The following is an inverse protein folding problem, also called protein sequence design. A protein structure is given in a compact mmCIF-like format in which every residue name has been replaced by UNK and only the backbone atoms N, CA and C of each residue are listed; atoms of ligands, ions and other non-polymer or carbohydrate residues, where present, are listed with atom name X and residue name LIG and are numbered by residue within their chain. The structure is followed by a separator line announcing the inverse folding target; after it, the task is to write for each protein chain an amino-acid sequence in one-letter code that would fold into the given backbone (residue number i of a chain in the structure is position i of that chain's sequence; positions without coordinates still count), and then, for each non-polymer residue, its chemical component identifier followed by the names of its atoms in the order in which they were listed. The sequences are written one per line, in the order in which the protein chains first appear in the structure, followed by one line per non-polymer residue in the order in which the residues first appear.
data_IF_715678563562
#
_entry.id   IF_715678563562
#
_cell.length_a   1.000
_cell.length_b   1.000
_cell.length_c   1.000
_cell.angle_alpha   90.00
_cell.angle_beta   90.00
_cell.angle_gamma   90.00
#
_symmetry.space_group_name_H-M   'P 1'
#
loop_
_entity.id
_entity.type
_entity.pdbx_description
1 polymer ?
#
# COMPACT_ATOMS: atom_id res chain seq x y z
N UNK A 1 -24.92 11.02 -4.07
CA UNK A 1 -24.30 10.24 -5.17
C UNK A 1 -23.01 9.90 -4.31
N UNK A 2 -22.48 9.03 -4.56
CA UNK A 2 -21.17 8.46 -3.90
C UNK A 2 -20.14 8.89 -4.91
N UNK A 3 -19.29 9.58 -4.71
CA UNK A 3 -18.33 10.05 -5.25
C UNK A 3 -17.01 8.99 -5.20
N UNK A 4 -16.72 8.28 -6.10
CA UNK A 4 -15.70 7.91 -6.52
C UNK A 4 -14.74 8.12 -6.89
N UNK A 5 -13.06 7.90 -6.25
CA UNK A 5 -12.27 8.18 -7.03
C UNK A 5 -11.40 6.92 -7.15
N UNK A 6 -11.05 7.55 -8.56
CA UNK A 6 -10.14 6.94 -9.56
C UNK A 6 -8.58 6.87 -9.57
N UNK A 7 -8.13 5.63 -9.53
CA UNK A 7 -6.34 5.43 -9.23
C UNK A 7 -5.81 5.23 -11.06
N UNK A 8 -5.88 5.69 -12.01
CA UNK A 8 -5.31 5.33 -13.19
C UNK A 8 -3.48 5.42 -12.89
N UNK A 9 -2.95 4.28 -13.56
CA UNK A 9 -1.71 3.43 -13.59
C UNK A 9 -1.49 3.77 -14.41
N UNK A 10 -0.42 4.85 -14.88
CA UNK A 10 0.13 4.87 -16.42
C UNK A 10 1.61 4.34 -16.17
N UNK A 11 2.46 4.43 -15.29
CA UNK A 11 3.56 3.57 -14.65
C UNK A 11 3.81 3.10 -13.57
N UNK A 12 3.94 2.17 -13.54
CA UNK A 12 4.44 1.66 -12.04
C UNK A 12 5.52 0.71 -11.71
N UNK A 13 6.46 0.64 -11.47
CA UNK A 13 7.64 -0.42 -11.22
C UNK A 13 8.00 -0.03 -9.61
N UNK A 14 7.81 -1.70 -9.07
CA UNK A 14 8.14 -1.70 -7.69
C UNK A 14 9.05 -2.84 -7.71
N UNK A 15 10.18 -2.36 -7.84
CA UNK A 15 11.66 -3.78 -7.62
C UNK A 15 12.16 -3.52 -6.62
N UNK A 16 12.80 -5.02 -6.09
CA UNK A 16 13.75 -5.37 -4.71
C UNK A 16 15.35 -5.26 -6.01
N UNK A 17 16.21 -4.91 -5.63
CA UNK A 17 17.31 -5.08 -6.11
C UNK A 17 18.53 -5.70 -6.32
N UNK A 18 18.12 -7.01 -6.02
CA UNK A 18 18.30 -8.34 -6.07
C UNK A 18 17.29 -9.05 -6.67
N UNK A 19 16.39 -9.02 -6.87
CA UNK A 19 14.88 -9.77 -7.52
C UNK A 19 15.21 -10.37 -8.19
N UNK A 20 14.88 -11.73 -8.22
CA UNK A 20 15.51 -13.21 -9.09
C UNK A 20 14.31 -12.71 -10.18
N UNK A 21 14.59 -13.10 -11.74
CA UNK A 21 13.84 -13.28 -12.68
C UNK A 21 12.58 -14.07 -12.29
N UNK A 22 12.69 -15.16 -11.65
CA UNK A 22 11.96 -16.34 -10.92
C UNK A 22 11.14 -15.32 -10.18
N UNK A 23 11.10 -14.51 -8.93
CA UNK A 23 10.40 -13.41 -8.11
C UNK A 23 9.37 -13.03 -8.87
N UNK A 24 10.62 -12.44 -10.09
CA UNK A 24 9.58 -11.27 -10.82
C UNK A 24 8.52 -11.90 -11.77
N UNK A 25 8.83 -12.98 -12.05
CA UNK A 25 7.45 -14.40 -13.16
C UNK A 25 6.43 -14.04 -12.06
N UNK A 26 6.17 -14.71 -10.68
CA UNK A 26 5.86 -14.91 -9.64
C UNK A 26 4.54 -13.95 -9.52
N UNK A 27 4.92 -12.97 -9.43
CA UNK A 27 4.33 -11.70 -9.17
C UNK A 27 4.30 -10.96 -10.23
N UNK A 28 4.17 -11.23 -11.50
CA UNK A 28 3.31 -10.87 -12.77
C UNK A 28 2.02 -12.29 -12.82
N UNK A 29 2.53 -13.10 -12.34
CA UNK A 29 1.46 -14.32 -12.42
C UNK A 29 0.33 -14.07 -11.11
N UNK A 30 0.58 -13.60 -10.42
CA UNK A 30 0.05 -13.13 -8.90
C UNK A 30 -1.04 -12.18 -9.59
N UNK A 31 -0.31 -10.76 -9.75
CA UNK A 31 -1.44 -9.39 -10.38
C UNK A 31 -2.19 -10.31 -11.20
N UNK A 32 -1.99 -10.62 -12.20
CA UNK A 32 -2.89 -11.20 -13.32
C UNK A 32 -3.91 -12.43 -13.00
N UNK A 33 -3.71 -13.06 -12.15
CA UNK A 33 -4.83 -14.46 -11.01
C UNK A 33 -5.61 -13.50 -10.30
N UNK A 34 -4.93 -12.20 -9.34
CA UNK A 34 -5.16 -10.73 -8.37
C UNK A 34 -6.72 -10.22 -9.42
N UNK A 35 -6.15 -10.04 -10.76
CA UNK A 35 -6.96 -9.20 -11.29
C UNK A 35 -8.53 -9.69 -12.39
N UNK A 36 -8.10 -11.30 -12.81
CA UNK A 36 -8.86 -12.50 -13.07
C UNK A 36 -10.07 -12.66 -12.22
N UNK A 37 -10.00 -12.86 -10.94
CA UNK A 37 -10.72 -12.99 -9.77
C UNK A 37 -11.17 -11.66 -9.20
N UNK A 38 -10.97 -10.43 -9.77
CA UNK A 38 -11.26 -9.84 -8.81
C UNK A 38 -10.94 -9.72 -7.19
N UNK A 39 -9.85 -9.55 -7.31
CA UNK A 39 -9.41 -10.35 -5.87
C UNK A 39 -9.56 -9.39 -5.03
N UNK A 40 -10.23 -9.76 -3.18
CA UNK A 40 -10.59 -8.74 -2.44
C UNK A 40 -8.96 -8.92 -1.84
N UNK A 41 -8.79 -8.01 -0.71
CA UNK A 41 -7.45 -7.62 0.02
C UNK A 41 -6.96 -8.95 0.51
N UNK A 42 -7.66 -9.49 1.38
CA UNK A 42 -7.28 -10.72 1.53
C UNK A 42 -6.74 -12.04 0.85
N UNK A 43 -7.92 -12.10 -0.06
CA UNK A 43 -7.58 -13.06 -1.18
C UNK A 43 -6.18 -12.85 -1.77
N UNK A 44 -6.09 -11.44 -2.51
CA UNK A 44 -5.12 -10.78 -3.25
C UNK A 44 -4.00 -11.32 -2.34
N UNK A 45 -3.72 -11.37 -1.00
CA UNK A 45 -2.69 -11.71 -0.04
C UNK A 45 -2.60 -13.45 0.07
N UNK A 46 -3.47 -14.18 -0.09
CA UNK A 46 -3.71 -15.47 0.18
C UNK A 46 -2.95 -16.20 -1.55
N UNK A 47 -3.32 -15.70 -2.81
CA UNK A 47 -2.87 -15.48 -3.91
C UNK A 47 -1.28 -15.60 -3.87
N UNK A 48 -0.86 -14.32 -3.28
CA UNK A 48 0.34 -13.99 -3.51
C UNK A 48 1.33 -15.43 -2.40
N UNK A 49 0.56 -15.51 -1.48
CA UNK A 49 1.56 -16.62 -0.15
C UNK A 49 1.69 -17.84 -0.86
N UNK A 50 0.91 -18.20 -1.93
CA UNK A 50 0.68 -19.40 -2.95
C UNK A 50 1.65 -19.97 -3.64
N UNK A 51 1.83 -18.72 -4.77
CA UNK A 51 2.56 -18.30 -5.77
C UNK A 51 4.02 -17.77 -5.37
N UNK A 52 4.10 -17.21 -4.93
CA UNK A 52 5.42 -16.37 -4.35
C UNK A 52 6.19 -16.90 -3.36
N UNK A 53 7.60 -17.37 -4.09
CA UNK A 53 8.26 -18.06 -3.08
C UNK A 53 8.53 -17.56 -1.65
N UNK A 54 8.11 -16.34 -1.41
CA UNK A 54 8.28 -15.48 -0.30
C UNK A 54 7.65 -13.95 -0.35
N UNK A 55 6.90 -13.16 0.47
CA UNK A 55 6.60 -11.80 0.53
C UNK A 55 7.41 -11.37 1.64
N UNK A 56 7.28 -9.70 1.44
CA UNK A 56 7.69 -9.16 2.28
C UNK A 56 6.85 -8.37 3.10
N UNK A 57 6.67 -7.91 4.38
CA UNK A 57 5.50 -6.48 4.87
C UNK A 57 5.81 -5.37 3.91
N UNK A 58 6.79 -5.05 3.62
CA UNK A 58 7.32 -3.46 2.80
C UNK A 58 6.34 -3.85 1.60
N UNK A 59 6.79 -4.88 0.47
CA UNK A 59 6.21 -4.70 -0.71
C UNK A 59 4.63 -5.07 -1.07
N UNK A 60 4.05 -5.60 0.36
CA UNK A 60 2.75 -6.36 -0.03
C UNK A 60 1.53 -4.74 -0.48
N UNK A 61 1.68 -4.12 0.30
CA UNK A 61 1.10 -2.42 0.03
C UNK A 61 1.25 -1.97 -1.30
N UNK A 62 2.31 -2.34 -1.65
CA UNK A 62 3.07 -1.84 -2.84
C UNK A 62 2.61 -2.49 -4.36
N UNK A 63 2.87 -4.10 -4.05
CA UNK A 63 2.36 -4.35 -4.82
C UNK A 63 0.92 -4.55 -5.33
N UNK A 64 0.72 -5.02 -4.20
CA UNK A 64 -1.06 -5.59 -3.74
C UNK A 64 -1.96 -4.64 -3.72
N UNK A 65 -1.65 -3.22 -3.32
CA UNK A 65 -2.48 -2.07 -2.46
C UNK A 65 -3.11 -2.80 -1.41
N UNK A 66 -2.22 -3.75 -0.28
CA UNK A 66 -2.76 -3.69 0.72
C UNK A 66 -2.58 -2.89 1.97
N UNK A 67 -3.65 -2.31 2.07
CA UNK A 67 -3.92 -0.88 2.99
C UNK A 67 -4.06 -1.07 4.67
N UNK A 68 -4.31 -2.36 5.03
CA UNK A 68 -4.12 -2.88 6.12
C UNK A 68 -3.33 -4.48 6.20
N UNK A 69 -2.22 -4.44 6.14
CA UNK A 69 -1.00 -6.00 5.65
C UNK A 69 -0.99 -6.20 7.14
N UNK A 70 -0.88 -6.18 8.34
CA UNK A 70 -1.08 -6.35 9.61
C UNK A 70 -2.33 -6.57 10.20
N UNK A 71 -3.15 -6.91 9.18
CA UNK A 71 -4.30 -7.50 10.13
C UNK A 71 -4.85 -8.40 9.29
N UNK A 72 -4.85 -8.17 7.81
CA UNK A 72 -4.04 -9.69 6.66
C UNK A 72 -3.69 -10.49 7.03
N UNK A 73 -2.39 -10.37 7.40
CA UNK A 73 -1.75 -10.87 7.71
C UNK A 73 -1.89 -12.13 8.80
N UNK A 74 -2.63 -11.30 10.08
CA UNK A 74 -3.17 -11.99 11.10
C UNK A 74 -4.37 -12.62 10.62
N UNK A 75 -5.20 -12.68 9.47
CA UNK A 75 -6.16 -13.47 9.36
C UNK A 75 -5.69 -14.79 8.72
N UNK A 76 -5.20 -14.44 7.56
CA UNK A 76 -4.39 -15.95 7.07
C UNK A 76 -3.65 -16.62 7.79
N UNK A 77 -2.93 -16.07 9.13
CA UNK A 77 -2.18 -17.23 9.93
C UNK A 77 -3.47 -17.92 10.32
N UNK A 78 -4.24 -17.63 10.68
CA UNK A 78 -5.65 -18.67 11.32
C UNK A 78 -5.98 -19.65 10.20
N UNK A 79 -5.40 -19.91 8.92
CA UNK A 79 -5.82 -20.78 8.35
C UNK A 79 -4.43 -21.60 7.66
N UNK A 80 -3.64 -20.52 7.36
CA UNK A 80 -2.16 -21.04 6.37
C UNK A 80 -1.27 -21.23 7.45
N UNK A 81 -0.17 -22.28 7.89
CA UNK A 81 0.87 -22.60 8.09
C UNK A 81 2.23 -21.77 7.62
N UNK A 82 2.20 -20.16 8.19
CA UNK A 82 3.00 -19.42 8.02
C UNK A 82 4.06 -18.95 8.60
N UNK A 83 5.17 -19.24 7.83
CA UNK A 83 7.11 -19.11 8.66
C UNK A 83 7.00 -17.27 8.41
N UNK A 84 7.67 -16.88 9.42
CA UNK A 84 8.42 -15.81 9.68
C UNK A 84 9.78 -15.41 9.91
N UNK A 85 10.31 -14.32 9.46
CA UNK A 85 11.34 -13.75 10.12
C UNK A 85 11.60 -12.55 9.75
N UNK A 86 12.48 -11.97 10.64
CA UNK A 86 12.83 -10.45 10.70
C UNK A 86 13.61 -10.04 9.68
N UNK A 87 13.31 -8.95 9.14
CA UNK A 87 14.41 -8.60 8.26
C UNK A 87 14.53 -7.10 7.89
N UNK A 88 15.69 -6.08 7.26
CA UNK A 88 15.84 -4.97 7.46
C UNK A 88 15.50 -4.63 5.90
N UNK A 89 14.49 -3.53 5.52
CA UNK A 89 14.38 -2.68 4.22
C UNK A 89 15.39 -1.24 4.35
N UNK A 90 15.82 -0.96 2.97
CA UNK A 90 16.27 -0.03 2.88
C UNK A 90 17.41 0.19 3.94
N UNK A 91 18.02 -0.67 4.54
CA UNK A 91 19.14 -0.03 5.65
C UNK A 91 18.50 0.50 6.92
N UNK A 92 17.13 0.49 6.97
CA UNK A 92 16.80 1.32 7.85
C UNK A 92 15.14 0.88 8.53
N UNK A 93 14.73 0.12 7.88
CA UNK A 93 12.79 -0.06 8.17
C UNK A 93 13.04 -1.47 8.54
N UNK A 94 12.63 -2.13 9.61
CA UNK A 94 12.21 -3.24 10.28
C UNK A 94 11.25 -3.69 10.11
N UNK A 95 11.19 -5.01 9.50
CA UNK A 95 9.76 -5.52 9.47
C UNK A 95 10.39 -7.02 9.17
N UNK A 96 9.39 -7.70 8.64
CA UNK A 96 8.93 -9.45 8.49
C UNK A 96 8.82 -9.72 6.81
N UNK A 97 9.67 -10.94 6.86
CA UNK A 97 9.45 -11.84 5.31
C UNK A 97 8.35 -13.06 6.15
N UNK A 98 7.47 -13.16 5.12
CA UNK A 98 6.38 -14.64 5.02
C UNK A 98 6.46 -15.23 4.14
N UNK A 99 6.46 -16.79 4.56
CA UNK A 99 6.55 -17.45 3.55
C UNK A 99 5.49 -18.80 3.79
N UNK A 100 5.27 -19.30 2.73
CA UNK A 100 4.62 -21.18 4.03
C UNK A 100 5.57 -22.31 3.76
N UNK A 101 7.01 -22.16 3.37
CA UNK A 101 8.01 -22.73 3.43
C UNK A 101 8.11 -22.89 4.78
N UNK A 102 8.13 -24.15 5.25
CA UNK A 102 9.04 -24.15 7.04
C UNK A 102 10.22 -23.93 7.31
N UNK A 103 11.11 -23.59 6.11
CA UNK A 103 12.48 -23.00 6.33
C UNK A 103 12.53 -21.87 5.87
N UNK A 104 13.45 -21.20 6.20
CA UNK A 104 13.64 -19.28 5.67
C UNK A 104 14.99 -19.23 5.23
N UNK A 105 15.68 -20.04 5.51
CA UNK A 105 17.45 -20.02 5.48
C UNK A 105 17.79 -19.53 4.51
N UNK A 106 16.94 -19.79 2.82
CA UNK A 106 17.36 -18.92 1.46
C UNK A 106 16.85 -17.84 1.21
N UNK A 107 16.40 -16.98 2.18
CA UNK A 107 15.86 -15.99 1.69
C UNK A 107 16.25 -14.40 2.43
N UNK A 108 17.30 -14.22 1.62
CA UNK A 108 18.01 -13.17 2.24
C UNK A 108 17.30 -12.11 3.66
N UNK A 109 18.03 -11.23 4.09
CA UNK A 109 17.89 -10.58 5.96
C UNK A 109 17.93 -9.10 5.71
N UNK A 110 18.24 -8.94 4.10
CA UNK A 110 17.98 -7.60 3.78
C UNK A 110 17.32 -6.91 2.82
N UNK A 111 16.61 -6.21 2.00
CA UNK A 111 16.37 -5.92 0.65
C UNK A 111 16.37 -4.42 0.49
N UNK A 112 16.57 -4.04 -0.56
CA UNK A 112 16.46 -3.03 -1.29
C UNK A 112 15.72 -2.50 -2.29
N UNK A 113 14.10 -1.91 -1.73
CA UNK A 113 13.22 -1.61 -2.45
C UNK A 113 13.48 -0.36 -3.03
N UNK A 114 13.14 0.00 -4.38
CA UNK A 114 12.15 1.00 -5.22
C UNK A 114 11.37 1.12 -5.70
N UNK A 115 10.35 2.74 -5.77
CA UNK A 115 9.27 2.77 -6.19
C UNK A 115 9.41 3.64 -7.49
N UNK A 116 8.67 3.55 -8.44
CA UNK A 116 8.59 4.84 -9.53
C UNK A 116 7.10 4.50 -10.00
N UNK A 117 6.43 5.67 -9.89
CA UNK A 117 5.44 5.38 -10.42
C UNK A 117 4.74 6.75 -10.90
N UNK A 118 3.94 6.86 -11.90
CA UNK A 118 2.88 7.86 -12.45
C UNK A 118 1.78 7.41 -12.37
N UNK A 119 0.27 8.02 -11.88
CA UNK A 119 -0.31 7.75 -11.16
C UNK A 119 -1.30 9.01 -11.66
N UNK A 120 -2.59 8.73 -12.31
CA UNK A 120 -3.66 9.76 -12.16
C UNK A 120 -4.47 9.73 -11.09
N UNK A 121 -5.11 10.50 -10.14
CA UNK A 121 -5.94 10.81 -9.44
C UNK A 121 -7.11 11.52 -10.04
N UNK A 122 -8.11 10.93 -10.18
CA UNK A 122 -9.72 11.52 -10.89
C UNK A 122 -10.78 11.36 -9.77
N UNK A 123 -10.72 12.15 -9.01
CA UNK A 123 -12.73 12.74 -8.92
C UNK A 123 -13.53 13.01 -9.72
N UNK A 124 -14.62 13.69 -8.94
CA UNK A 124 -15.78 13.62 -9.97
C UNK A 124 -15.35 15.08 -10.62
N UNK A 125 -14.47 15.67 -10.02
CA UNK A 125 -14.92 17.50 -10.80
C UNK A 125 -13.32 17.07 -11.36
N UNK A 126 -12.93 15.62 -11.84
CA UNK A 126 -11.42 15.53 -13.01
C UNK A 126 -10.44 15.34 -12.54
N UNK A 127 -9.10 15.18 -12.75
CA UNK A 127 -8.00 15.25 -12.22
C UNK A 127 -7.79 16.76 -10.81
N UNK A 128 -7.29 15.39 -9.57
CA UNK A 128 -7.13 16.13 -8.36
C UNK A 128 -5.82 15.50 -7.54
N UNK A 129 -5.07 14.53 -8.51
CA UNK A 129 -3.59 14.48 -8.15
C UNK A 129 -2.21 15.65 -7.50
N UNK A 130 -3.11 16.95 -8.31
CA UNK A 130 -1.38 18.00 -8.13
C UNK A 130 -1.31 18.20 -7.07
N UNK A 131 -1.92 18.36 -6.10
CA UNK A 131 -1.47 18.79 -4.82
C UNK A 131 -1.53 18.27 -3.53
N UNK A 132 -1.21 16.97 -4.11
CA UNK A 132 -0.88 15.54 -3.23
C UNK A 132 0.84 15.47 -3.25
N UNK A 133 1.35 15.63 -5.47
CA UNK A 133 2.48 15.46 -5.34
C UNK A 133 3.26 16.64 -5.32
N UNK A 134 2.51 18.17 -5.43
CA UNK A 134 3.23 19.54 -4.71
C UNK A 134 3.79 18.79 -3.41
N UNK A 135 2.58 18.00 -2.51
CA UNK A 135 2.94 18.31 -0.90
C UNK A 135 4.49 17.19 -1.02
N UNK A 136 4.46 16.08 -1.41
CA UNK A 136 5.40 15.05 -1.66
C UNK A 136 6.60 15.93 -2.28
N UNK A 137 6.73 16.81 -3.09
CA UNK A 137 7.98 17.58 -3.49
C UNK A 137 8.73 18.52 -2.62
N UNK A 138 7.55 18.97 -2.33
CA UNK A 138 8.02 20.20 -1.00
C UNK A 138 8.41 19.83 0.13
N UNK A 139 8.02 18.75 1.21
CA UNK A 139 8.10 17.93 2.63
C UNK A 139 8.76 16.99 2.41
N UNK A 140 9.40 16.58 3.44
CA UNK A 140 10.21 15.91 3.22
C UNK A 140 9.39 14.20 4.34
N UNK A 141 9.37 14.91 5.21
CA UNK A 141 8.86 13.60 6.10
C UNK A 141 7.66 13.21 6.09
N UNK A 142 6.73 11.84 6.13
CA UNK A 142 5.53 11.31 5.63
C UNK A 142 4.55 12.13 6.74
N UNK A 143 4.45 11.79 8.32
CA UNK A 143 3.81 12.56 8.48
C UNK A 143 3.20 14.26 8.35
N UNK A 144 4.29 14.40 8.00
CA UNK A 144 4.29 16.27 8.06
C UNK A 144 3.62 16.11 6.45
N UNK A 145 3.63 15.77 5.48
CA UNK A 145 2.72 15.55 4.76
C UNK A 145 1.77 15.50 4.51
N UNK A 146 0.86 14.46 5.38
CA UNK A 146 -0.32 14.27 5.92
C UNK A 146 -1.16 15.59 6.68
N UNK A 147 -0.28 15.98 7.19
CA UNK A 147 -0.49 16.84 8.38
C UNK A 147 -1.17 18.02 7.70
N UNK A 148 -0.16 18.29 6.11
CA UNK A 148 -0.27 19.47 5.39
C UNK A 148 -1.23 19.11 4.22
N UNK A 149 -1.64 18.36 4.14
CA UNK A 149 -3.06 17.74 3.07
C UNK A 149 -3.83 18.27 3.76
N UNK A 150 -4.06 17.84 5.21
CA UNK A 150 -5.27 18.04 5.61
C UNK A 150 -5.63 19.45 6.30
N UNK A 151 -4.83 20.07 6.54
CA UNK A 151 -4.47 21.41 6.62
C UNK A 151 -4.82 22.06 5.75
N UNK A 152 -4.23 21.66 4.24
CA UNK A 152 -4.89 22.43 3.10
C UNK A 152 -6.90 21.76 2.65
N UNK A 153 -7.33 21.27 3.78
CA UNK A 153 -8.66 20.98 3.09
C UNK A 153 -8.82 19.66 2.32
N UNK A 154 -7.53 19.08 2.33
CA UNK A 154 -7.57 17.53 1.35
C UNK A 154 -8.42 16.50 1.37
N UNK A 155 -9.09 15.73 1.17
CA UNK A 155 -9.63 14.07 1.45
C UNK A 155 -8.53 13.19 1.03
N UNK A 156 -7.94 13.03 2.24
CA UNK A 156 -6.56 11.78 2.03
C UNK A 156 -7.14 10.51 2.26
N UNK A 157 -7.31 9.29 1.04
CA UNK A 157 -6.97 8.31 1.19
C UNK A 157 -5.80 7.52 1.73
N UNK A 158 -6.16 6.01 1.74
CA UNK A 158 -4.72 5.45 2.68
C UNK A 158 -3.73 5.24 1.13
N UNK A 159 -4.19 5.16 -0.40
CA UNK A 159 -4.03 4.80 -1.59
C UNK A 159 -2.98 6.59 -1.60
N UNK A 160 -3.64 7.51 -1.38
CA UNK A 160 -2.68 8.93 -1.48
C UNK A 160 -1.49 8.91 -0.74
N UNK A 161 -1.51 8.45 0.71
CA UNK A 161 -0.52 8.24 1.67
C UNK A 161 0.25 7.20 1.15
N UNK A 162 -0.14 6.11 0.40
CA UNK A 162 0.96 5.01 -0.03
C UNK A 162 2.02 5.94 -1.10
N UNK A 163 0.93 6.20 -2.68
CA UNK A 163 1.96 6.75 -3.30
C UNK A 163 2.71 8.07 -3.05
N UNK A 164 1.82 8.57 -2.80
CA UNK A 164 2.30 10.70 -2.17
C UNK A 164 2.97 11.03 -1.06
N UNK A 165 2.78 10.03 -0.22
CA UNK A 165 2.99 10.39 1.49
C UNK A 165 4.19 9.74 1.87
N UNK A 166 4.42 8.25 1.01
CA UNK A 166 5.24 7.73 1.77
C UNK A 166 4.78 6.84 3.39
N UNK A 167 3.89 6.25 3.19
CA UNK A 167 3.09 6.40 4.23
C UNK A 167 2.25 4.82 4.26
N UNK A 168 2.69 3.84 4.10
CA UNK A 168 2.53 2.52 4.20
C UNK A 168 1.09 2.02 5.22
N UNK A 169 0.48 2.98 6.59
CA UNK A 169 0.10 3.25 7.52
C UNK A 169 -0.20 4.03 8.06
N UNK A 170 -1.14 4.84 7.36
CA UNK A 170 -1.74 6.28 7.20
C UNK A 170 -2.55 6.50 8.80
N UNK A 171 -3.20 4.69 8.75
CA UNK A 171 -4.02 5.27 9.92
C UNK A 171 -3.40 5.48 11.25
N UNK A 172 -2.17 5.15 11.37
CA UNK A 172 -1.59 5.35 12.54
C UNK A 172 -0.96 6.69 12.75
N UNK A 173 -0.49 7.48 11.41
CA UNK A 173 -0.22 8.86 11.41
C UNK A 173 -1.28 9.43 11.93
N UNK A 174 -2.46 9.20 11.10
CA UNK A 174 -4.10 10.02 11.97
C UNK A 174 -4.04 9.71 13.03
N UNK A 175 -3.99 8.45 13.67
CA UNK A 175 -4.16 8.49 15.19
C UNK A 175 -2.54 9.40 16.34
N UNK A 176 -1.81 9.54 15.31
CA UNK A 176 -0.66 9.96 16.28
C UNK A 176 -1.11 11.76 16.03
N UNK A 177 -1.35 12.64 14.87
CA UNK A 177 -1.92 13.50 14.44
C UNK A 177 -3.46 14.08 15.53
N UNK A 178 -4.06 13.28 15.28
CA UNK A 178 -5.56 13.06 16.67
C UNK A 178 -4.85 13.43 17.97
N UNK A 179 -4.00 12.46 18.57
CA UNK A 179 -3.35 12.68 19.59
C UNK A 179 -2.54 13.93 19.75
N UNK A 180 -2.24 14.48 18.74
CA UNK A 180 -1.70 15.73 18.86
C UNK A 180 -2.51 16.61 18.36
N UNK A 181 -3.69 16.45 19.30
CA UNK A 181 -4.90 18.00 19.11
C UNK A 181 -5.56 18.31 17.79
N UNK A 182 -5.05 16.93 16.59
CA UNK A 182 -5.82 17.71 15.12
C UNK A 182 -7.17 17.00 15.04
N UNK A 183 -8.04 17.87 14.91
CA UNK A 183 -9.51 17.11 14.68
C UNK A 183 -9.85 16.63 13.41
N UNK A 184 -9.85 15.31 13.27
CA UNK A 184 -9.41 14.52 11.98
C UNK A 184 -10.78 13.61 11.66
N UNK A 185 -11.75 13.85 10.55
CA UNK A 185 -12.71 13.09 10.41
C UNK A 185 -12.10 11.53 9.66
N UNK A 186 -13.02 10.86 9.97
CA UNK A 186 -12.32 9.15 9.11
C UNK A 186 -14.08 8.86 8.12
N UNK A 187 -14.22 9.19 7.13
CA UNK A 187 -15.21 8.63 6.40
C UNK A 187 -14.75 7.17 5.20
N UNK A 188 -15.73 7.03 4.68
CA UNK A 188 -15.62 5.92 3.65
C UNK A 188 -15.97 6.40 2.08
N UNK A 189 -15.18 6.27 0.94
CA UNK A 189 -15.54 6.38 -0.10
C UNK A 189 -15.02 5.35 -1.21
N UNK A 190 -15.43 5.61 -2.14
CA UNK A 190 -15.46 4.30 -3.06
C UNK A 190 -13.84 4.47 -4.08
N UNK A 191 -13.15 3.62 -4.09
CA UNK A 191 -12.42 3.64 -4.95
C UNK A 191 -12.12 2.31 -5.61
N UNK A 192 -11.61 2.81 -7.27
CA UNK A 192 -11.06 2.28 -7.96
C UNK A 192 -9.52 2.72 -8.56
N UNK A 193 -8.66 1.08 -9.00
CA UNK A 193 -7.67 1.23 -9.68
C UNK A 193 -7.30 -0.09 -10.30
N UNK A 194 -6.56 0.56 -11.64
CA UNK A 194 -6.04 -0.28 -12.70
C UNK A 194 -5.12 -1.41 -12.19
N UNK A 195 -4.16 -1.04 -11.16
CA UNK A 195 -3.13 -1.70 -10.75
C UNK A 195 -3.58 -3.40 -10.28
N UNK A 196 -4.87 -3.10 -9.59
CA UNK A 196 -5.55 -4.52 -9.66
C UNK A 196 -6.98 -5.04 -9.87
N UNK A 197 -7.17 -4.18 -11.12
CA UNK A 197 -8.31 -4.20 -11.33
C UNK A 197 -9.66 -4.07 -10.74
N UNK A 198 -9.87 -3.65 -9.57
CA UNK A 198 -10.54 -3.23 -8.64
C UNK A 198 -11.46 -2.65 -7.95
N UNK A 199 -12.82 -2.10 -7.63
CA UNK A 199 -13.63 -1.23 -6.54
C UNK A 199 -13.83 -1.60 -5.62
N UNK A 200 -13.48 -1.01 -4.60
CA UNK A 200 -13.56 -1.29 -2.99
C UNK A 200 -13.77 0.18 -2.25
N UNK A 201 -14.48 0.02 -0.77
CA UNK A 201 -14.66 1.12 -0.20
C UNK A 201 -13.61 1.38 0.75
N UNK A 202 -12.86 2.62 0.49
CA UNK A 202 -11.60 2.65 1.45
C UNK A 202 -12.14 3.96 2.71
N UNK A 203 -11.33 3.86 3.69
CA UNK A 203 -11.11 4.42 4.75
C UNK A 203 -10.62 5.86 3.69
N UNK A 204 -10.86 7.10 4.19
CA UNK A 204 -10.54 8.67 3.67
C UNK A 204 -10.41 9.79 5.12
N UNK A 205 -9.34 10.85 4.88
CA UNK A 205 -9.33 11.49 6.31
C UNK A 205 -9.20 12.99 5.61
N UNK A 206 -10.05 13.25 6.46
CA UNK A 206 -10.11 14.90 6.51
C UNK A 206 -10.21 15.70 7.71
N UNK A 207 -9.49 16.89 7.65
CA UNK A 207 -10.01 17.99 9.18
C UNK A 207 -11.47 18.05 8.88
N UNK A 208 -11.62 17.60 10.05
CA UNK A 208 -13.13 18.42 10.95
C UNK A 208 -13.04 19.58 10.75
N UNK A 209 -14.50 20.14 10.81
CA UNK A 209 -14.77 21.80 11.23
C UNK A 209 -14.97 21.27 12.58
#
# INVERSE_FOLDING_TARGET
MTERIDYETEKYSFTEATESSRLTGQWADVITECRELKAGPQERLRIALLNVDYVTSFELPFRLLLLRTPQLIASVREELQLSQKNVIFNGKRFGCVYSLKASLGGIPDEFQYRLSHRIRRISPAGSSEAPYQQIAKTVKAPRKRLKLALESGLDVTALDGLFWFGSQRIAADVLRLRKAGMRIATKQTMVSDNLTATVRNVPFYRLAN
#
